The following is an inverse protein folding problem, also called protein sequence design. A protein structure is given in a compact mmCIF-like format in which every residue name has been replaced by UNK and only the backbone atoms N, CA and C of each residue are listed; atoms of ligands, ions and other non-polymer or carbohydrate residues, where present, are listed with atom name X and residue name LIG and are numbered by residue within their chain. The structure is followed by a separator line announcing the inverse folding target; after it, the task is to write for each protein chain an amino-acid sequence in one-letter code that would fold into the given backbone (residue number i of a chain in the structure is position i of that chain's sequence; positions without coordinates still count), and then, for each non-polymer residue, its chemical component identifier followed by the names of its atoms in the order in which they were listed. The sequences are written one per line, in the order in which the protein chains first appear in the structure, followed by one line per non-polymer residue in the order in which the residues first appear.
data_IF_511262371899
#
_entry.id   IF_511262371899
#
_cell.length_a   1.000
_cell.length_b   1.000
_cell.length_c   1.000
_cell.angle_alpha   90.00
_cell.angle_beta   90.00
_cell.angle_gamma   90.00
#
_symmetry.space_group_name_H-M   'P 1'
#
loop_
_entity.id
_entity.type
_entity.pdbx_description
1 polymer ?
#
# COMPACT_ATOMS: atom_id res chain seq x y z
N UNK A 1 3.83 25.17 -5.38
CA UNK A 1 2.84 25.14 -4.80
C UNK A 1 2.55 23.80 -4.04
N UNK A 2 2.29 23.59 -3.02
CA UNK A 2 2.78 22.10 -2.11
C UNK A 2 1.01 21.52 -2.89
N UNK A 3 1.47 20.52 -3.56
CA UNK A 3 -0.09 19.68 -3.78
C UNK A 3 -0.23 19.24 -2.54
N UNK A 4 -1.56 19.23 -2.37
CA UNK A 4 -2.22 18.74 -0.82
C UNK A 4 -2.41 17.31 -0.52
N UNK A 5 -1.67 16.78 -0.33
CA UNK A 5 -1.22 15.29 -0.22
C UNK A 5 -2.87 14.95 0.65
N UNK A 6 -3.26 14.03 0.28
CA UNK A 6 -4.41 13.47 1.14
C UNK A 6 -3.99 13.19 2.33
N UNK A 7 -4.77 13.09 3.43
CA UNK A 7 -4.76 12.53 4.53
C UNK A 7 -4.27 11.10 4.70
N UNK A 8 -4.66 10.12 3.66
CA UNK A 8 -4.51 9.01 3.67
C UNK A 8 -3.06 8.74 3.07
N UNK A 9 -3.03 9.39 2.00
CA UNK A 9 -1.51 9.45 1.52
C UNK A 9 -0.67 10.00 2.26
N UNK A 10 -0.51 11.13 2.91
CA UNK A 10 0.07 11.25 3.63
C UNK A 10 0.60 10.26 5.10
N UNK A 11 -0.39 9.85 5.76
CA UNK A 11 -0.09 8.73 6.12
C UNK A 11 0.63 7.07 5.91
N UNK A 12 0.27 7.58 4.52
CA UNK A 12 0.78 6.16 3.77
C UNK A 12 2.61 6.34 3.05
N UNK A 13 2.69 7.59 3.05
CA UNK A 13 4.09 8.35 3.19
C UNK A 13 5.00 8.37 4.72
N UNK A 14 4.36 8.37 5.45
CA UNK A 14 4.51 8.49 6.88
C UNK A 14 5.20 6.75 7.23
N UNK A 15 4.24 5.70 7.28
CA UNK A 15 4.42 4.69 7.31
C UNK A 15 5.41 3.94 6.09
N UNK A 16 5.88 4.46 4.81
CA UNK A 16 6.78 4.08 4.19
C UNK A 16 8.02 4.60 5.11
N UNK A 17 8.03 5.61 5.58
CA UNK A 17 9.58 6.26 5.47
C UNK A 17 9.75 5.55 7.10
N UNK A 18 8.71 5.07 7.89
CA UNK A 18 8.92 4.18 9.16
C UNK A 18 9.97 2.64 8.57
N UNK A 19 9.20 2.46 6.87
CA UNK A 19 9.50 0.83 6.86
C UNK A 19 10.40 1.14 5.36
N UNK A 20 11.53 1.77 5.69
CA UNK A 20 11.99 2.00 4.07
C UNK A 20 12.97 0.67 3.54
N UNK A 21 12.65 0.60 2.18
CA UNK A 21 13.40 -0.76 1.45
C UNK A 21 12.07 -2.13 1.42
N UNK A 22 11.20 -1.83 1.93
CA UNK A 22 9.96 -2.70 2.41
C UNK A 22 9.06 -2.22 0.76
N UNK A 23 8.47 -2.86 0.04
CA UNK A 23 7.16 -3.00 -0.68
C UNK A 23 5.78 -3.35 0.57
N UNK A 24 5.47 -1.65 0.57
CA UNK A 24 4.62 -1.32 1.61
C UNK A 24 2.60 -1.93 0.76
N UNK A 25 2.48 -2.93 1.56
CA UNK A 25 0.93 -3.28 1.18
C UNK A 25 0.54 -2.83 2.39
N UNK A 26 -0.53 -1.59 1.61
CA UNK A 26 -1.30 -0.90 2.39
C UNK A 26 -2.83 -1.02 2.58
N UNK A 27 -3.57 -1.61 4.08
CA UNK A 27 -4.98 -1.83 3.50
C UNK A 27 -6.12 -0.58 3.51
N UNK A 28 -6.80 -0.53 2.33
CA UNK A 28 -7.79 0.21 2.10
C UNK A 28 -8.48 -0.92 1.91
N UNK A 29 -9.38 -0.82 2.99
CA UNK A 29 -10.64 -1.61 2.77
C UNK A 29 -10.80 -3.38 2.86
N UNK A 30 -11.14 -4.06 1.56
CA UNK A 30 -10.94 -4.97 1.15
C UNK A 30 -9.87 -5.14 -0.06
N UNK A 31 -8.92 -3.85 0.23
CA UNK A 31 -8.03 -4.29 -0.91
C UNK A 31 -6.69 -3.55 -0.35
N UNK A 32 -5.52 -4.23 -0.44
CA UNK A 32 -4.23 -4.20 -0.71
C UNK A 32 -4.24 -3.43 -1.93
N UNK A 33 -3.56 -1.84 -1.29
CA UNK A 33 -3.11 -0.88 -2.02
C UNK A 33 -1.68 -0.72 -1.84
N UNK A 34 -0.77 -0.39 -3.14
CA UNK A 34 0.42 0.41 -3.17
C UNK A 34 0.82 1.37 -4.20
N UNK A 35 1.21 2.23 -4.09
CA UNK A 35 1.58 3.28 -4.46
C UNK A 35 3.07 3.71 -4.73
N UNK A 36 3.60 5.05 -5.70
CA UNK A 36 4.01 5.04 -6.98
C UNK A 36 5.30 4.24 -7.10
N UNK A 37 6.58 3.86 -6.51
CA UNK A 37 7.49 3.50 -6.87
C UNK A 37 6.91 1.59 -6.34
N UNK A 38 6.68 1.78 -5.54
CA UNK A 38 6.13 0.08 -4.90
C UNK A 38 5.22 -0.81 -5.98
N UNK A 39 4.17 0.57 -6.57
CA UNK A 39 2.98 0.37 -7.61
C UNK A 39 3.48 -0.53 -9.03
N UNK A 40 4.35 0.33 -8.99
CA UNK A 40 5.24 0.19 -10.50
C UNK A 40 6.31 -1.41 -10.53
N UNK A 41 6.95 -2.12 -9.10
CA UNK A 41 7.51 -2.88 -8.68
C UNK A 41 6.00 -4.15 -8.84
N UNK A 42 5.84 -3.55 -7.67
CA UNK A 42 4.87 -4.94 -7.14
C UNK A 42 3.62 -5.40 -8.71
N UNK A 43 3.28 -4.51 -9.41
CA UNK A 43 3.02 -4.45 -10.74
C UNK A 43 3.64 -5.28 -11.82
N UNK A 44 4.54 -5.01 -11.87
CA UNK A 44 5.66 -6.04 -12.74
C UNK A 44 5.81 -7.88 -12.27
N UNK A 45 6.40 -7.79 -10.68
CA UNK A 45 6.67 -9.08 -10.17
C UNK A 45 4.92 -9.77 -9.87
N UNK A 46 4.15 -9.48 -9.40
CA UNK A 46 2.55 -10.34 -9.14
C UNK A 46 2.07 -9.88 -10.06
N UNK A 47 1.93 -9.28 -11.56
CA UNK A 47 0.97 -9.40 -12.62
C UNK A 47 -0.22 -8.53 -12.85
N UNK A 48 0.09 -7.69 -11.89
CA UNK A 48 -1.29 -6.52 -11.31
C UNK A 48 -1.14 -5.25 -12.51
N UNK A 49 -2.98 -5.10 -12.38
CA UNK A 49 -2.91 -3.70 -13.65
C UNK A 49 -2.58 -2.23 -12.92
N UNK A 50 -1.38 -2.48 -13.06
CA UNK A 50 -0.44 -0.23 -12.86
C UNK A 50 -1.53 0.36 -13.30
N UNK A 51 -2.50 1.10 -12.24
CA UNK A 51 -3.30 2.17 -12.65
C UNK A 51 -2.96 3.43 -11.59
N UNK A 52 -3.29 4.39 -12.15
CA UNK A 52 -3.21 5.76 -11.72
C UNK A 52 -4.03 6.35 -10.88
N UNK A 53 -3.78 6.82 -9.75
CA UNK A 53 -5.15 7.76 -8.55
C UNK A 53 -4.92 9.60 -9.40
N UNK A 54 -5.81 9.64 -9.20
CA UNK A 54 -6.20 11.47 -9.41
C UNK A 54 -5.79 11.43 -11.06
N UNK A 55 -6.34 11.12 -11.66
CA UNK A 55 -6.22 10.76 -13.71
C UNK A 55 -6.26 12.22 -13.67
N UNK A 56 -7.59 12.97 -13.24
CA UNK A 56 -7.50 14.48 -13.58
C UNK A 56 -6.67 15.57 -13.03
N UNK A 57 -5.40 15.17 -12.40
CA UNK A 57 -4.41 15.95 -11.33
C UNK A 57 -3.12 16.14 -12.33
N UNK A 58 -2.66 16.90 -11.59
CA UNK A 58 -1.38 17.25 -12.41
C UNK A 58 -0.27 16.87 -11.56
N UNK A 59 -0.64 15.73 -10.93
CA UNK A 59 0.51 14.51 -10.03
C UNK A 59 -0.54 13.37 -10.15
N UNK A 60 -0.43 12.69 -11.33
CA UNK A 60 -1.40 11.02 -10.84
C UNK A 60 -0.32 10.55 -10.49
N UNK A 61 -0.89 9.41 -9.22
CA UNK A 61 0.03 8.67 -8.95
C UNK A 61 -0.44 7.26 -8.96
N UNK A 62 0.93 6.44 -9.61
CA UNK A 62 0.65 4.81 -9.66
C UNK A 62 0.16 4.34 -8.70
N UNK A 63 -0.28 3.38 -9.18
CA UNK A 63 -1.09 2.60 -8.22
C UNK A 63 -1.26 1.07 -8.34
N UNK A 64 -0.98 0.34 -7.75
CA UNK A 64 -1.35 -1.26 -8.00
C UNK A 64 -2.10 -1.70 -6.38
N UNK A 65 -3.30 -2.79 -6.82
CA UNK A 65 -3.71 -3.63 -6.01
C UNK A 65 -4.57 -4.32 -6.08
N UNK A 66 -4.49 -5.18 -5.09
CA UNK A 66 -5.04 -6.55 -5.00
C UNK A 66 -5.86 -7.13 -3.75
N UNK A 67 -6.95 -7.98 -4.19
CA UNK A 67 -7.92 -8.25 -2.89
C UNK A 67 -7.32 -8.34 -1.48
N UNK A 68 -7.40 -8.23 -0.21
CA UNK A 68 -7.38 -8.68 0.97
C UNK A 68 -7.12 -10.15 0.93
N UNK A 69 -7.74 -11.38 0.82
CA UNK A 69 -7.85 -12.42 0.73
C UNK A 69 -6.42 -12.97 0.16
N UNK A 70 -6.11 -12.56 -1.05
CA UNK A 70 -5.36 -13.02 -1.78
C UNK A 70 -3.50 -12.67 -1.48
N UNK A 71 -3.67 -12.07 -0.19
CA UNK A 71 -2.25 -11.20 0.39
C UNK A 71 -1.20 -12.49 0.21
N UNK A 72 -1.45 -13.86 1.35
CA UNK A 72 -0.65 -14.58 1.41
C UNK A 72 0.01 -15.08 -0.05
N UNK A 73 -1.06 -15.28 -1.26
CA UNK A 73 -0.16 -15.91 -2.25
C UNK A 73 0.31 -14.54 -3.06
N UNK A 74 0.06 -13.34 -3.28
CA UNK A 74 1.33 -12.43 -3.32
C UNK A 74 2.23 -11.59 -2.75
N UNK A 75 2.08 -12.05 -1.39
CA UNK A 75 3.43 -11.91 -0.74
C UNK A 75 4.64 -13.25 -0.66
N UNK A 76 4.32 -14.18 -0.69
CA UNK A 76 5.09 -15.39 -1.10
C UNK A 76 5.82 -15.13 -2.58
N UNK A 77 5.14 -14.31 -3.76
CA UNK A 77 5.96 -13.79 -4.31
C UNK A 77 6.67 -13.10 -4.62
N UNK A 78 6.15 -11.81 -3.79
CA UNK A 78 7.10 -10.70 -3.47
C UNK A 78 8.72 -11.35 -2.62
N UNK A 79 8.13 -12.23 -1.74
CA UNK A 79 9.03 -12.27 -0.96
C UNK A 79 10.23 -13.57 -1.88
N UNK A 80 9.90 -14.31 -2.80
CA UNK A 80 10.70 -15.13 -3.66
C UNK A 80 11.46 -14.34 -4.97
N UNK A 81 10.94 -12.98 -5.12
CA UNK A 81 11.68 -12.38 -6.13
C UNK A 81 12.71 -11.42 -5.22
N UNK A 82 12.81 -11.59 -4.27
CA UNK A 82 13.94 -11.11 -3.22
C UNK A 82 13.64 -9.65 -2.86
N UNK A 83 12.24 -9.13 -2.77
CA UNK A 83 11.72 -8.18 -1.85
C UNK A 83 11.10 -8.38 -0.85
N UNK A 84 11.50 -7.33 0.42
CA UNK A 84 10.81 -7.31 1.42
C UNK A 84 9.50 -6.72 1.65
N UNK A 85 8.77 -7.11 2.43
CA UNK A 85 6.95 -6.30 1.95
C UNK A 85 6.86 -5.89 3.74
N UNK A 86 6.38 -4.95 3.84
CA UNK A 86 5.27 -4.48 5.07
C UNK A 86 4.01 -4.35 4.87
N UNK A 87 3.14 -4.98 5.80
CA UNK A 87 1.96 -4.93 5.65
C UNK A 87 0.81 -3.83 6.80
N UNK A 88 0.31 -3.32 6.01
CA UNK A 88 -0.19 -2.36 7.19
C UNK A 88 -1.49 -2.79 7.37
N UNK A 89 -2.35 -2.86 7.91
CA UNK A 89 -3.76 -3.20 8.36
C UNK A 89 -4.68 -2.33 8.74
N UNK A 90 -5.87 -1.61 9.20
CA UNK A 90 -6.96 -1.51 9.97
C UNK A 90 -6.75 -2.32 11.02
N UNK A 91 -6.29 -1.77 11.88
CA UNK A 91 -6.29 -1.69 13.48
C UNK A 91 -7.48 -1.59 14.47
N UNK A 92 -8.34 -0.99 13.45
CA UNK A 92 -9.72 -0.34 14.58
C UNK A 92 -10.70 -0.49 13.50
N UNK A 93 -11.51 -1.21 14.06
CA UNK A 93 -13.12 -1.44 13.41
C UNK A 93 -13.88 -0.64 12.80
N UNK A 94 -14.16 -0.39 11.31
CA UNK A 94 -14.70 0.98 10.80
C UNK A 94 -15.77 1.27 11.37
N UNK A 95 -16.66 0.21 11.91
CA UNK A 95 -18.03 0.77 12.52
C UNK A 95 -17.45 0.98 14.13
N UNK A 96 -16.72 1.28 14.56
CA UNK A 96 -16.87 2.41 15.68
C UNK A 96 -15.85 3.17 15.65
N UNK A 97 -14.87 3.23 14.74
CA UNK A 97 -13.90 4.61 14.70
C UNK A 97 -14.65 5.76 14.17
N UNK A 98 -14.32 6.67 14.96
CA UNK A 98 -14.60 8.04 15.12
C UNK A 98 -13.61 8.93 14.27
N UNK A 99 -13.85 8.61 12.53
CA UNK A 99 -12.89 9.37 11.88
C UNK A 99 -11.84 8.27 11.31
N UNK A 100 -10.79 8.88 10.29
CA UNK A 100 -9.68 7.89 9.82
C UNK A 100 -9.24 7.19 10.92
N UNK A 101 -10.09 5.57 10.12
CA UNK A 101 -9.38 4.57 10.53
C UNK A 101 -8.21 4.11 10.54
N UNK A 102 -7.50 3.66 12.66
CA UNK A 102 -6.45 3.49 12.74
C UNK A 102 -5.77 2.79 11.74
N UNK A 103 -4.68 3.10 11.27
CA UNK A 103 -3.61 1.58 10.68
C UNK A 103 -2.30 2.02 10.90
N UNK A 104 -1.48 0.76 10.98
CA UNK A 104 -0.74 -0.02 11.56
C UNK A 104 0.36 -0.72 10.89
N UNK A 105 1.53 -0.99 10.77
CA UNK A 105 1.94 -2.17 10.46
C UNK A 105 2.35 -3.35 11.35
N UNK A 106 1.35 -4.14 10.88
CA UNK A 106 0.98 -5.37 11.65
C UNK A 106 2.27 -6.58 11.03
N UNK A 107 3.14 -6.55 10.60
CA UNK A 107 3.95 -7.10 10.09
C UNK A 107 5.11 -6.43 8.70
N UNK A 108 6.70 -7.09 9.07
CA UNK A 108 7.17 -7.04 8.04
C UNK A 108 7.95 -8.53 7.68
N UNK A 109 7.73 -8.74 6.31
CA UNK A 109 8.29 -9.90 6.01
C UNK A 109 9.26 -9.77 5.20
N UNK A 110 10.39 -10.97 5.27
CA UNK A 110 11.87 -10.82 4.62
C UNK A 110 12.13 -11.79 3.72
N UNK A 111 12.72 -12.30 2.46
CA UNK A 111 13.27 -13.24 2.04
C UNK A 111 13.68 -13.88 3.25
#
# INVERSE_FOLDING_TARGET
MTAKVTPMMQRYLEVKAETPGTILLFRMGDFYELFHEDAEVASKILGLNLTTRDKGSTNPVPMAGFPYHALEGYLNKLIAAGHKAAICDQVEDPKTAKGLVRREVTRIVTP
#
